data_IF_545912366786
#
_entry.id   IF_545912366786
#
_cell.length_a   1.000
_cell.length_b   1.000
_cell.length_c   1.000
_cell.angle_alpha   90.00
_cell.angle_beta   90.00
_cell.angle_gamma   90.00
#
_symmetry.space_group_name_H-M   'P 1'
#
loop_
_entity.id
_entity.type
_entity.pdbx_description
1 polymer ?
#
# COMPACT_ATOMS: atom_id res chain seq x y z
N UNK A 1 -13.16 -18.71 11.60
CA UNK A 1 -13.21 -17.45 11.67
C UNK A 1 -13.55 -17.11 10.22
N UNK A 2 -14.28 -15.81 9.95
CA UNK A 2 -14.94 -15.57 8.15
C UNK A 2 -13.57 -15.19 7.80
N UNK A 3 -13.63 -15.25 6.23
CA UNK A 3 -12.67 -15.26 4.95
C UNK A 3 -11.85 -14.10 4.97
N UNK A 4 -12.62 -12.84 5.35
CA UNK A 4 -11.88 -11.61 6.02
C UNK A 4 -10.99 -11.18 7.59
N UNK A 5 -11.37 -12.29 8.36
CA UNK A 5 -10.92 -11.87 9.69
C UNK A 5 -9.77 -12.77 9.76
N UNK A 6 -9.78 -13.87 8.22
CA UNK A 6 -7.52 -14.27 7.97
C UNK A 6 -6.98 -13.46 6.98
N UNK A 7 -7.93 -12.22 6.50
CA UNK A 7 -7.03 -11.70 5.35
C UNK A 7 -6.47 -9.93 6.85
N UNK A 8 -7.20 -10.33 7.43
CA UNK A 8 -7.00 -9.24 8.42
C UNK A 8 -5.67 -9.65 9.26
N UNK A 9 -5.62 -11.02 9.81
CA UNK A 9 -5.28 -11.68 10.47
C UNK A 9 -3.58 -11.80 9.88
N UNK A 10 -3.76 -12.59 8.90
CA UNK A 10 -2.30 -12.74 7.85
C UNK A 10 -2.01 -11.63 7.07
N UNK A 11 -2.91 -10.64 6.77
CA UNK A 11 -1.91 -9.33 5.78
C UNK A 11 -2.03 -8.21 6.44
N UNK A 12 -2.29 -7.92 7.55
CA UNK A 12 -2.21 -5.91 8.08
C UNK A 12 -1.38 -5.94 8.25
N UNK A 13 -0.34 -6.47 9.11
CA UNK A 13 0.64 -6.28 9.62
C UNK A 13 1.80 -5.79 8.50
N UNK A 14 1.83 -6.23 7.67
CA UNK A 14 2.79 -5.89 6.28
C UNK A 14 1.88 -4.56 5.45
N UNK A 15 1.08 -4.45 6.09
CA UNK A 15 0.60 -2.72 5.36
C UNK A 15 1.11 -1.61 5.88
N UNK A 16 1.16 -0.29 5.50
CA UNK A 16 2.33 0.95 6.47
C UNK A 16 1.29 2.07 5.61
N UNK A 17 1.51 2.68 6.46
CA UNK A 17 1.10 4.13 6.56
C UNK A 17 2.35 4.99 5.95
N UNK A 18 2.23 6.13 4.74
CA UNK A 18 3.08 6.91 4.10
C UNK A 18 2.85 8.01 4.42
N UNK A 19 3.19 8.92 5.56
CA UNK A 19 3.03 10.19 5.97
C UNK A 19 4.13 11.27 5.61
N UNK A 20 3.21 11.88 4.81
CA UNK A 20 4.49 13.56 4.39
C UNK A 20 4.06 14.65 5.00
N UNK A 21 5.04 14.96 5.59
CA UNK A 21 5.62 16.09 6.35
C UNK A 21 6.07 17.38 5.90
N UNK A 22 5.73 18.51 5.89
CA UNK A 22 6.58 19.88 5.61
C UNK A 22 7.67 19.96 6.25
N UNK A 23 8.50 21.06 6.35
CA UNK A 23 9.78 22.20 7.13
C UNK A 23 8.99 22.20 8.25
N UNK A 24 7.65 22.93 8.45
CA UNK A 24 7.19 22.50 9.77
C UNK A 24 6.80 21.86 10.67
N UNK A 25 7.02 20.71 10.25
CA UNK A 25 6.57 19.19 10.61
C UNK A 25 4.72 19.22 10.51
N UNK A 26 4.42 19.73 9.61
CA UNK A 26 3.02 19.84 9.49
C UNK A 26 2.62 18.82 8.26
N UNK A 27 1.49 17.70 8.61
CA UNK A 27 1.37 16.44 7.62
C UNK A 27 0.73 16.91 6.56
N UNK A 28 1.21 17.13 5.08
CA UNK A 28 0.54 17.27 4.11
C UNK A 28 -0.44 16.51 3.09
N UNK A 29 0.03 15.01 3.20
CA UNK A 29 -0.28 13.97 2.30
C UNK A 29 -0.17 12.48 2.97
N UNK A 30 -1.01 11.71 2.57
CA UNK A 30 -0.71 10.20 3.53
C UNK A 30 -1.15 9.32 2.40
N UNK A 31 -0.41 8.55 1.71
CA UNK A 31 -0.67 7.02 1.31
C UNK A 31 -0.27 5.92 2.30
N UNK A 32 -1.02 4.80 1.20
CA UNK A 32 -0.35 3.15 2.22
C UNK A 32 0.01 2.48 1.10
N UNK A 33 1.20 1.45 1.57
CA UNK A 33 1.67 0.67 1.04
C UNK A 33 1.80 -0.50 1.36
N UNK A 34 2.75 -1.57 0.90
CA UNK A 34 2.84 -2.58 1.79
C UNK A 34 4.23 -2.87 1.52
N UNK A 35 4.78 -4.15 2.46
CA UNK A 35 5.72 -4.86 2.19
C UNK A 35 6.09 -6.03 1.45
N UNK A 36 6.75 -5.93 0.64
CA UNK A 36 7.21 -7.31 -0.10
C UNK A 36 9.19 -7.71 0.24
N UNK A 37 9.08 -8.86 0.68
CA UNK A 37 10.85 -8.95 1.53
C UNK A 37 11.35 -7.75 1.71
N UNK A 38 12.32 -6.97 1.46
CA UNK A 38 12.69 -6.10 1.49
C UNK A 38 12.46 -4.62 0.67
N UNK A 39 11.02 -4.55 0.32
CA UNK A 39 10.52 -3.67 -0.55
C UNK A 39 9.37 -3.32 -0.01
N UNK A 40 9.27 -1.73 -0.23
CA UNK A 40 7.70 -1.19 -0.15
C UNK A 40 7.36 -0.91 -1.64
N UNK A 41 6.23 -1.46 -1.40
CA UNK A 41 5.53 -1.14 -2.58
C UNK A 41 3.88 -0.27 -2.54
N UNK A 42 3.90 1.27 -3.10
CA UNK A 42 3.23 2.00 -2.89
C UNK A 42 2.72 2.34 -4.96
N UNK A 43 1.88 3.79 -4.59
CA UNK A 43 1.50 4.59 -5.41
C UNK A 43 2.20 5.43 -6.09
N UNK A 44 2.90 5.42 -7.35
CA UNK A 44 3.77 6.23 -7.91
C UNK A 44 4.12 8.04 -7.67
N UNK A 45 2.69 8.49 -6.70
CA UNK A 45 2.49 9.61 -5.93
C UNK A 45 3.16 9.96 -4.98
N UNK A 46 4.31 8.64 -4.50
CA UNK A 46 4.95 8.93 -3.74
C UNK A 46 6.32 9.56 -4.20
N UNK A 47 6.67 9.73 -5.29
CA UNK A 47 7.72 10.90 -5.84
C UNK A 47 7.30 11.94 -5.76
N UNK A 48 6.32 12.21 -6.07
CA UNK A 48 5.67 13.72 -6.38
C UNK A 48 5.03 14.30 -5.49
N UNK A 49 5.16 14.62 -4.24
CA UNK A 49 4.64 14.63 -2.89
C UNK A 49 5.09 16.33 -2.44
N UNK A 50 4.59 17.03 -3.42
CA UNK A 50 4.43 18.97 -3.45
C UNK A 50 4.77 19.41 -1.78
N UNK A 51 6.04 19.87 -1.79
CA UNK A 51 6.38 20.29 -0.12
C UNK A 51 6.78 19.78 0.98
N UNK A 52 6.91 18.14 0.62
CA UNK A 52 7.24 16.91 1.34
C UNK A 52 8.31 17.17 1.74
N UNK A 53 8.95 17.82 3.00
CA UNK A 53 10.84 17.61 3.58
C UNK A 53 10.77 16.36 4.33
N UNK A 54 9.80 15.48 4.96
CA UNK A 54 10.15 14.11 5.38
C UNK A 54 9.36 12.96 5.25
N UNK A 55 9.46 12.39 5.32
CA UNK A 55 8.16 10.96 4.81
C UNK A 55 8.67 9.99 6.05
N UNK A 56 7.35 9.97 7.25
CA UNK A 56 7.30 8.83 7.61
C UNK A 56 6.86 6.97 6.85
N UNK A 57 7.37 6.33 7.52
CA UNK A 57 6.63 4.94 7.21
C UNK A 57 6.44 4.22 8.25
N UNK A 58 4.90 4.07 8.71
CA UNK A 58 4.56 3.42 9.83
C UNK A 58 3.94 2.22 9.43
N UNK A 59 4.46 1.15 10.05
CA UNK A 59 3.27 -0.29 10.46
C UNK A 59 2.66 -0.24 11.91
N UNK A 60 1.80 -0.92 11.87
CA UNK A 60 0.70 -0.75 12.91
C UNK A 60 0.37 -2.22 13.96
N UNK A 61 -0.18 -2.47 14.93
CA UNK A 61 -0.38 -3.68 15.12
C UNK A 61 -2.04 -4.08 15.32
N UNK A 62 -2.17 -5.00 15.39
CA UNK A 62 -3.78 -5.73 14.85
C UNK A 62 -4.67 -5.01 15.41
N UNK A 63 -4.95 -4.24 16.12
CA UNK A 63 -5.09 -3.23 17.12
C UNK A 63 -5.56 -1.91 15.58
N UNK A 64 -5.18 -1.91 14.41
CA UNK A 64 -5.28 -0.85 13.58
C UNK A 64 -4.72 0.77 13.32
N UNK A 65 -3.89 0.33 14.42
CA UNK A 65 -3.86 1.82 15.33
C UNK A 65 -2.64 2.07 16.04
N UNK A 66 -2.42 1.27 16.84
CA UNK A 66 -1.13 1.24 18.18
C UNK A 66 0.23 1.13 17.07
N UNK A 67 1.28 2.43 16.67
CA UNK A 67 2.44 2.02 16.12
C UNK A 67 3.36 0.63 16.51
N UNK A 68 3.49 -0.02 15.22
CA UNK A 68 4.31 -1.03 15.87
C UNK A 68 6.33 -1.01 15.26
N UNK A 69 5.93 -0.27 14.07
CA UNK A 69 7.30 0.06 13.56
C UNK A 69 7.60 1.29 12.97
N UNK A 70 8.34 2.01 12.96
CA UNK A 70 8.13 3.55 12.54
C UNK A 70 9.72 4.09 11.89
N UNK A 71 9.84 4.31 10.94
CA UNK A 71 11.07 4.78 10.37
C UNK A 71 10.66 6.41 9.64
N UNK A 72 11.20 7.31 9.78
CA UNK A 72 11.21 8.97 9.83
C UNK A 72 12.80 9.46 8.53
N UNK A 73 12.20 9.32 7.55
CA UNK A 73 13.88 9.62 6.51
C UNK A 73 13.73 10.89 5.85
N UNK A 74 14.32 11.68 5.21
CA UNK A 74 14.45 12.84 4.06
C UNK A 74 14.03 12.48 3.30
N UNK A 75 12.92 13.30 2.80
CA UNK A 75 12.11 12.57 1.72
C UNK A 75 12.72 13.02 0.13
N UNK A 76 13.97 13.95 0.49
CA UNK A 76 14.88 13.49 -0.70
C UNK A 76 15.55 12.35 -0.68
N UNK A 77 16.30 11.57 0.42
CA UNK A 77 16.83 10.39 0.30
C UNK A 77 15.83 9.37 0.26
N UNK A 78 14.37 9.58 0.80
CA UNK A 78 13.47 8.29 0.09
C UNK A 78 13.34 8.44 -1.28
N UNK A 79 13.08 9.75 -1.91
CA UNK A 79 13.47 9.44 -3.33
C UNK A 79 14.29 9.17 -4.26
N UNK A 80 15.52 9.36 -3.93
CA UNK A 80 17.16 9.18 -4.52
C UNK A 80 17.75 8.13 -3.89
N UNK A 81 17.31 7.72 -3.01
CA UNK A 81 18.39 6.88 -2.34
C UNK A 81 17.53 5.28 -1.81
N UNK A 82 16.51 5.70 -1.68
CA UNK A 82 15.67 4.52 -1.58
C UNK A 82 14.97 3.86 -2.50
N UNK A 83 14.82 4.56 -3.09
CA UNK A 83 14.10 4.33 -4.76
C UNK A 83 14.44 3.22 -5.62
N UNK A 84 14.06 1.96 -5.90
CA UNK A 84 14.30 0.76 -6.69
C UNK A 84 14.03 0.87 -8.16
N UNK A 85 12.75 1.42 -7.88
CA UNK A 85 11.55 1.81 -9.46
C UNK A 85 10.22 2.37 -9.10
N UNK A 86 9.68 2.54 -10.26
CA UNK A 86 9.74 2.85 -11.63
C UNK A 86 9.56 4.01 -11.41
N UNK A 87 9.75 5.40 -12.24
CA UNK A 87 9.15 7.22 -12.36
C UNK A 87 9.01 6.66 -14.02
N UNK A 88 7.35 7.22 -13.83
CA UNK A 88 6.73 7.31 -15.33
C UNK A 88 6.52 5.46 -15.91
N UNK A 89 5.88 5.03 -14.73
CA UNK A 89 5.66 3.72 -15.54
C UNK A 89 4.01 4.19 -15.62
N UNK A 90 3.44 3.39 -16.83
CA UNK A 90 2.01 3.38 -17.08
C UNK A 90 0.95 2.57 -16.29
N UNK A 91 1.81 1.98 -15.49
CA UNK A 91 0.92 1.41 -13.90
C UNK A 91 0.61 1.79 -12.78
N UNK A 92 1.39 3.51 -12.58
CA UNK A 92 0.72 3.92 -11.52
C UNK A 92 0.97 3.42 -10.01
N UNK A 93 2.59 2.65 -9.90
CA UNK A 93 2.85 2.24 -8.79
C UNK A 93 4.69 2.75 -8.51
N UNK A 94 5.37 2.96 -6.95
CA UNK A 94 6.91 3.01 -7.16
C UNK A 94 7.21 1.90 -5.85
N UNK A 95 8.35 1.32 -5.95
CA UNK A 95 9.17 0.47 -4.99
C UNK A 95 10.09 1.11 -4.58
N UNK A 96 10.38 1.05 -3.40
CA UNK A 96 11.68 1.56 -2.13
C UNK A 96 11.92 0.39 -1.50
N UNK A 97 13.43 0.57 -0.97
CA UNK A 97 14.17 -0.47 -0.69
C UNK A 97 14.07 0.20 0.84
N UNK A 98 13.33 -0.78 1.66
CA UNK A 98 13.19 -0.53 2.50
C UNK A 98 13.12 -1.46 4.00
N UNK A 99 14.59 -1.97 3.45
CA UNK A 99 16.15 -2.35 4.76
C UNK A 99 16.09 -2.17 5.69
N UNK A 100 15.49 -1.68 6.58
CA UNK A 100 15.86 -1.06 8.05
C UNK A 100 15.52 -2.51 8.58
N UNK A 101 15.93 -2.10 10.22
CA UNK A 101 16.68 -2.96 11.10
C UNK A 101 14.97 -3.30 11.76
N UNK A 102 14.31 -2.36 11.89
CA UNK A 102 12.82 -1.74 12.17
C UNK A 102 12.03 -2.74 11.56
N UNK A 103 12.09 -2.61 10.41
CA UNK A 103 11.51 -3.35 9.61
C UNK A 103 11.68 -5.26 9.20
N UNK A 104 12.44 -5.74 9.56
CA UNK A 104 13.09 -6.84 10.09
C UNK A 104 12.17 -7.84 10.24
N UNK A 105 11.22 -7.56 11.32
CA UNK A 105 10.23 -8.22 11.87
C UNK A 105 9.06 -8.34 11.44
N UNK A 106 8.62 -6.93 10.53
CA UNK A 106 7.32 -6.87 9.47
C UNK A 106 7.45 -7.88 8.23
N UNK A 107 6.13 -8.80 8.52
CA UNK A 107 5.90 -9.65 7.37
C UNK A 107 5.86 -9.21 6.43
N UNK A 108 6.02 -10.18 5.28
CA UNK A 108 5.83 -9.60 3.76
C UNK A 108 4.76 -9.94 3.29
N UNK A 109 3.80 -10.12 2.06
CA UNK A 109 2.73 -10.29 1.38
C UNK A 109 3.51 -10.40 0.27
N UNK A 110 2.68 -11.46 -0.27
CA UNK A 110 3.24 -12.19 -1.63
C UNK A 110 2.06 -11.83 -3.01
N UNK A 111 2.60 -11.74 -4.11
CA UNK A 111 1.94 -11.56 -4.93
C UNK A 111 1.26 -12.41 -6.04
N UNK A 112 0.24 -12.17 -6.52
CA UNK A 112 -0.57 -13.41 -7.14
C UNK A 112 -0.03 -13.32 -8.49
N UNK A 113 0.38 -14.50 -9.44
CA UNK A 113 0.97 -14.94 -10.27
C UNK A 113 -0.18 -14.88 -11.36
N UNK A 114 -1.61 -15.05 -11.06
CA UNK A 114 -2.72 -15.11 -11.99
C UNK A 114 -2.55 -14.09 -12.99
N UNK A 115 -3.08 -13.77 -13.93
CA UNK A 115 -3.64 -13.21 -15.10
C UNK A 115 -4.80 -12.20 -15.43
N UNK A 116 -5.79 -13.36 -14.70
CA UNK A 116 -7.10 -13.29 -15.11
C UNK A 116 -8.04 -13.43 -13.95
N UNK A 117 -8.65 -12.21 -13.84
CA UNK A 117 -9.30 -11.74 -12.69
C UNK A 117 -10.77 -11.71 -12.74
N UNK A 118 -11.81 -12.84 -12.45
CA UNK A 118 -13.05 -12.97 -12.85
C UNK A 118 -14.06 -11.95 -12.33
N UNK A 119 -14.61 -11.23 -13.19
CA UNK A 119 -16.10 -10.40 -12.38
C UNK A 119 -16.81 -10.88 -11.60
N UNK A 120 -16.77 -10.34 -10.26
CA UNK A 120 -17.51 -10.90 -9.39
C UNK A 120 -16.72 -11.57 -8.03
N UNK A 121 -15.75 -11.94 -8.63
CA UNK A 121 -14.62 -12.33 -7.27
C UNK A 121 -14.76 -11.65 -6.06
N UNK A 122 -14.67 -11.95 -5.14
CA UNK A 122 -14.86 -11.11 -3.97
C UNK A 122 -13.04 -10.40 -3.37
N UNK A 123 -12.74 -9.59 -3.26
CA UNK A 123 -11.69 -8.84 -2.63
C UNK A 123 -11.48 -8.63 -1.10
N UNK A 124 -10.75 -7.79 -0.91
CA UNK A 124 -10.17 -7.30 0.49
C UNK A 124 -9.18 -6.14 0.13
N UNK A 125 -9.52 -4.95 0.12
CA UNK A 125 -8.47 -3.90 0.88
C UNK A 125 -7.81 -3.84 1.87
N UNK A 126 -7.14 -3.56 2.19
CA UNK A 126 -6.65 -3.21 3.24
C UNK A 126 -5.45 -1.79 3.03
N UNK A 127 -6.16 -0.49 3.84
CA UNK A 127 -5.54 0.86 3.72
C UNK A 127 -5.68 1.72 4.71
N UNK A 128 -4.84 2.44 4.72
CA UNK A 128 -4.98 3.61 5.77
C UNK A 128 -6.08 4.80 5.17
N UNK A 129 -6.69 5.31 6.13
CA UNK A 129 -7.71 6.31 5.62
C UNK A 129 -6.71 7.80 6.12
N UNK A 130 -6.73 8.47 5.37
CA UNK A 130 -5.68 9.67 5.70
C UNK A 130 -5.97 10.56 6.73
N UNK A 131 -7.31 11.06 6.87
CA UNK A 131 -8.21 11.86 8.31
C UNK A 131 -7.91 11.24 9.53
N UNK A 132 -8.03 9.72 9.71
CA UNK A 132 -8.23 8.76 11.04
C UNK A 132 -6.78 8.09 11.12
N UNK A 133 -5.89 7.90 10.01
CA UNK A 133 -4.50 7.02 10.13
C UNK A 133 -4.62 6.14 10.87
N UNK A 134 -5.78 5.63 11.11
CA UNK A 134 -6.23 3.67 11.26
C UNK A 134 -5.96 2.77 9.72
N UNK A 135 -5.65 1.89 10.13
CA UNK A 135 -5.39 0.66 9.21
C UNK A 135 -7.23 0.40 8.66
N UNK A 136 -7.50 0.36 7.66
CA UNK A 136 -9.23 -0.63 7.72
C UNK A 136 -9.07 -1.18 6.63
N UNK A 137 -9.79 -2.33 6.69
CA UNK A 137 -10.36 -3.39 5.79
C UNK A 137 -11.07 -2.89 4.95
N UNK A 138 -11.32 -2.71 4.09
CA UNK A 138 -12.54 -2.54 2.75
C UNK A 138 -12.41 -4.05 1.95
N UNK A 139 -14.18 -4.41 1.91
CA UNK A 139 -14.48 -5.68 1.17
C UNK A 139 -15.31 -4.84 -0.27
N UNK A 140 -14.95 -5.82 -1.06
CA UNK A 140 -16.15 -5.30 -2.60
C UNK A 140 -15.91 -6.74 -3.51
N UNK A 141 -15.83 -6.30 -4.56
CA UNK A 141 -15.78 -7.59 -5.80
C UNK A 141 -14.79 -6.95 -7.07
N UNK A 142 -14.51 -7.69 -7.65
CA UNK A 142 -13.99 -7.11 -8.99
C UNK A 142 -14.96 -7.06 -10.08
N UNK A 143 -15.50 -5.08 -10.58
CA UNK A 143 -16.49 -5.12 -11.28
C UNK A 143 -16.27 -5.23 -12.53
N UNK A 144 -14.82 -5.27 -13.18
CA UNK A 144 -14.48 -5.13 -14.07
C UNK A 144 -13.04 -5.24 -14.53
N UNK A 145 -12.33 -6.09 -15.69
CA UNK A 145 -11.08 -6.02 -15.94
C UNK A 145 -10.80 -5.73 -16.86
N UNK A 146 -9.61 -5.05 -17.70
CA UNK A 146 -9.47 -3.96 -18.94
C UNK A 146 -7.70 -3.79 -18.76
N UNK A 147 -7.89 -3.19 -20.56
CA UNK A 147 -6.35 -3.29 -20.66
C UNK A 147 -6.52 -1.67 -21.50
N UNK A 148 -5.56 -0.83 -21.01
CA UNK A 148 -5.52 0.58 -21.82
C UNK A 148 -4.23 -0.19 -23.02
N UNK A 149 -4.55 1.45 -23.94
CA UNK A 149 -3.84 1.14 -24.87
C UNK A 149 -2.48 0.93 -24.73
N UNK A 150 -1.52 1.48 -24.12
CA UNK A 150 -0.66 0.84 -23.73
C UNK A 150 -0.10 -0.49 -23.17
N UNK A 151 -1.33 -1.14 -22.89
CA UNK A 151 -1.15 -2.59 -22.77
C UNK A 151 -0.58 -2.98 -21.18
N UNK A 152 -1.25 -2.19 -20.41
CA UNK A 152 -1.28 -1.94 -18.98
C UNK A 152 -2.40 -2.55 -18.34
N UNK A 153 -2.60 -3.40 -17.03
CA UNK A 153 -3.59 -4.31 -16.96
C UNK A 153 -4.62 -3.32 -15.75
N UNK A 154 -5.96 -3.06 -16.00
CA UNK A 154 -6.46 -2.72 -14.63
C UNK A 154 -7.40 -3.14 -14.04
N UNK A 155 -8.09 -3.54 -13.09
CA UNK A 155 -9.10 -4.47 -11.98
C UNK A 155 -9.58 -2.96 -11.68
N UNK A 156 -11.25 -3.42 -11.87
CA UNK A 156 -11.45 -2.39 -11.21
C UNK A 156 -12.87 -3.26 -10.40
N UNK A 157 -12.91 -2.28 -8.90
CA UNK A 157 -13.38 -2.80 -7.83
C UNK A 157 -14.52 -2.14 -7.25
N UNK A 158 -15.83 -2.26 -6.58
CA UNK A 158 -16.69 -1.74 -6.22
C UNK A 158 -16.31 -1.31 -4.87
N UNK A 159 -14.82 -1.64 -3.78
CA UNK A 159 -14.67 -1.39 -2.75
C UNK A 159 -14.91 0.36 -2.44
N UNK A 160 -15.58 0.81 -1.18
CA UNK A 160 -15.49 1.68 -1.06
C UNK A 160 -13.49 2.53 -0.66
N UNK A 161 -13.49 3.49 -1.54
CA UNK A 161 -12.12 3.97 -1.28
C UNK A 161 -12.37 5.33 -0.27
N UNK A 162 -10.87 5.61 -0.19
CA UNK A 162 -10.61 7.22 0.41
C UNK A 162 -9.27 7.89 0.30
N UNK A 163 -9.26 8.90 0.54
CA UNK A 163 -8.01 9.53 0.85
C UNK A 163 -7.45 9.30 1.77
N UNK A 164 -5.98 8.53 1.59
CA UNK A 164 -4.90 7.32 1.61
C UNK A 164 -4.65 6.16 1.41
N UNK A 165 -5.54 5.65 0.79
CA UNK A 165 -5.47 4.55 0.19
C UNK A 165 -5.13 3.99 -1.04
N UNK A 166 -4.65 5.17 -1.79
CA UNK A 166 -3.42 4.75 -2.80
C UNK A 166 -2.00 4.10 -2.68
N UNK A 167 -2.22 3.08 -3.20
CA UNK A 167 -0.92 2.22 -2.90
C UNK A 167 -1.44 1.02 -1.79
N UNK A 168 -2.60 1.18 -1.45
CA UNK A 168 -2.83 -0.06 -0.69
C UNK A 168 -3.03 -1.30 -1.67
N UNK A 169 -2.83 -2.08 -0.96
CA UNK A 169 -2.57 -3.64 -1.74
C UNK A 169 -4.35 -4.48 -1.71
N UNK A 170 -4.63 -4.33 -3.01
CA UNK A 170 -6.08 -5.34 -2.98
C UNK A 170 -5.34 -6.48 -2.98
N UNK A 171 -6.21 -7.21 -1.84
CA UNK A 171 -6.31 -9.38 -1.65
C UNK A 171 -7.56 -9.76 -1.92
N UNK A 172 -6.58 -11.04 -2.83
CA UNK A 172 -7.56 -12.37 -3.38
C UNK A 172 -7.99 -13.05 -1.51
N UNK A 173 -8.51 -12.67 -1.01
CA UNK A 173 -9.50 -13.55 0.45
C UNK A 173 -9.02 -14.77 0.09
N UNK A 174 -9.12 -15.60 -0.65
CA UNK A 174 -9.03 -16.44 -0.73
C UNK A 174 -7.30 -17.37 -0.33
N UNK A 175 -6.32 -16.73 -1.38
CA UNK A 175 -5.50 -17.04 -1.92
C UNK A 175 -4.13 -16.56 -0.74
N UNK A 176 -4.68 -15.35 0.01
CA UNK A 176 -3.80 -14.31 0.60
C UNK A 176 -2.96 -13.31 0.13
N UNK A 177 -2.95 -13.32 -1.42
CA UNK A 177 -2.22 -12.89 -2.58
C UNK A 177 -2.35 -11.37 -2.52
N UNK A 178 -1.61 -10.66 -3.14
CA UNK A 178 -1.43 -9.53 -3.44
C UNK A 178 -2.44 -9.52 -5.51
N UNK A 179 -3.42 -8.88 -5.46
CA UNK A 179 -3.91 -9.04 -6.95
C UNK A 179 -3.72 -7.62 -8.04
N UNK A 180 -3.95 -6.49 -7.42
CA UNK A 180 -3.50 -4.98 -7.46
C UNK A 180 -3.70 -4.06 -6.15
N UNK A 181 -2.93 -3.08 -6.81
CA UNK A 181 -2.54 -2.36 -6.36
C UNK A 181 -3.72 -0.59 -6.19
#
# INVERSE_FOLDING_TARGET
MSMYSQVWEKCSASVCCLNFYNEHGVLIDTLSGFKIDKSLVTCEQAFYVKGAQKVEIRFVEADANTPKATIRVDYTEFVNDLKIGFTHNHADYAVFNIDFAEFHNIPSLSLCERWVYPIGMPIAMLGFNGAGQNLAIKTGIVSSAFSNKQGVRYIQIDSLTCYGNSGAPVIDPQTMQVVAI
#
